data_IF_657483126966
#
_entry.id   IF_657483126966
#
_cell.length_a   1.000
_cell.length_b   1.000
_cell.length_c   1.000
_cell.angle_alpha   90.00
_cell.angle_beta   90.00
_cell.angle_gamma   90.00
#
_symmetry.space_group_name_H-M   'P 1'
#
loop_
_entity.id
_entity.type
_entity.pdbx_description
1 polymer ?
#
# COMPACT_ATOMS: atom_id res chain seq x y z
N UNK A 1 -22.37 16.11 -10.19
CA UNK A 1 -22.66 16.57 -8.71
C UNK A 1 -20.81 16.98 -8.82
N UNK A 2 -20.51 18.05 -8.33
CA UNK A 2 -19.32 18.70 -8.19
C UNK A 2 -19.26 18.33 -6.78
N UNK A 3 -18.02 17.81 -6.06
CA UNK A 3 -17.59 17.85 -5.05
C UNK A 3 -16.48 19.15 -4.57
N UNK A 4 -17.19 19.55 -3.61
CA UNK A 4 -16.03 20.79 -3.28
C UNK A 4 -15.48 20.23 -1.98
N UNK A 5 -14.28 20.08 -2.60
CA UNK A 5 -13.40 19.86 -1.05
C UNK A 5 -12.64 21.19 -0.29
N UNK A 6 -12.80 21.28 0.20
CA UNK A 6 -12.59 22.55 1.49
C UNK A 6 -11.00 22.57 1.85
N UNK A 7 -10.27 22.94 1.19
CA UNK A 7 -8.62 23.05 1.53
C UNK A 7 -8.75 23.78 3.27
N UNK A 8 -7.72 22.66 3.77
CA UNK A 8 -7.46 23.41 5.35
C UNK A 8 -5.89 23.80 5.50
N UNK A 9 -5.58 24.11 6.25
CA UNK A 9 -3.79 24.33 6.59
C UNK A 9 -3.10 23.11 6.72
N UNK A 10 -4.15 22.22 7.38
CA UNK A 10 -2.89 20.67 7.78
C UNK A 10 -3.12 19.79 6.27
N UNK A 11 -3.39 20.29 4.88
CA UNK A 11 -3.42 19.23 3.85
C UNK A 11 -1.93 19.36 3.41
N UNK A 12 -1.24 18.39 2.59
CA UNK A 12 -0.09 18.62 2.76
C UNK A 12 -0.29 17.86 1.43
N UNK A 13 -0.97 17.52 0.62
CA UNK A 13 -1.38 16.52 -0.74
C UNK A 13 -2.79 15.96 -0.85
N UNK A 14 -3.12 16.46 -2.20
CA UNK A 14 -4.85 16.59 -2.63
C UNK A 14 -4.44 15.17 -3.89
N UNK A 15 -4.86 14.16 -3.85
CA UNK A 15 -4.97 13.18 -5.00
C UNK A 15 -6.17 12.81 -5.72
N UNK A 16 -6.40 13.46 -6.90
CA UNK A 16 -7.62 13.74 -7.87
C UNK A 16 -7.50 12.28 -8.65
N UNK A 17 -7.97 10.77 -7.97
CA UNK A 17 -7.79 9.56 -8.87
C UNK A 17 -9.46 9.45 -10.02
N UNK A 18 -9.16 9.52 -11.26
CA UNK A 18 -10.40 8.58 -12.07
C UNK A 18 -10.46 7.04 -11.25
N UNK A 19 -11.63 6.84 -11.30
CA UNK A 19 -12.75 5.64 -10.55
C UNK A 19 -12.00 4.36 -11.18
N UNK A 20 -12.36 3.98 -10.95
CA UNK A 20 -11.57 1.95 -11.44
C UNK A 20 -12.38 1.96 -12.50
N UNK A 21 -13.27 2.33 -12.79
CA UNK A 21 -14.77 2.23 -13.98
C UNK A 21 -13.95 3.21 -15.19
N UNK A 22 -13.32 4.00 -14.90
CA UNK A 22 -12.87 4.59 -16.11
C UNK A 22 -11.53 4.29 -16.75
N UNK A 23 -10.75 3.85 -15.90
CA UNK A 23 -9.87 3.17 -16.01
C UNK A 23 -9.75 1.76 -16.78
N UNK A 24 -11.20 1.05 -16.30
CA UNK A 24 -11.15 -0.23 -17.67
C UNK A 24 -11.78 0.24 -19.05
N UNK A 25 -12.52 1.28 -19.15
CA UNK A 25 -12.76 2.39 -20.50
C UNK A 25 -12.10 2.02 -21.72
N UNK A 26 -10.20 1.65 -20.76
CA UNK A 26 -9.07 2.24 -21.69
C UNK A 26 -8.77 0.60 -22.49
N UNK A 27 -9.52 -0.29 -22.11
CA UNK A 27 -8.78 -1.68 -22.31
C UNK A 27 -9.59 -2.68 -23.17
N UNK A 28 -11.04 -1.86 -24.19
CA UNK A 28 -12.34 -2.43 -25.03
C UNK A 28 -11.82 -2.06 -25.91
N UNK A 29 -11.69 -2.73 -26.93
CA UNK A 29 -11.51 -2.46 -28.38
C UNK A 29 -13.18 -2.09 -29.32
N UNK A 30 -14.57 -2.63 -28.28
CA UNK A 30 -15.26 -2.36 -29.37
C UNK A 30 -16.09 -0.75 -28.99
N UNK A 31 -16.30 -0.03 -29.56
CA UNK A 31 -17.08 0.91 -30.19
C UNK A 31 -17.54 2.01 -29.08
N UNK A 32 -17.19 3.36 -30.07
CA UNK A 32 -17.53 4.55 -30.17
C UNK A 32 -17.08 5.53 -28.62
N UNK A 33 -15.96 6.53 -29.88
CA UNK A 33 -15.43 7.65 -29.87
C UNK A 33 -15.85 8.63 -28.91
N UNK A 34 -16.02 8.81 -27.09
CA UNK A 34 -16.32 9.90 -26.84
C UNK A 34 -14.90 10.12 -26.20
N UNK A 35 -14.19 11.20 -27.36
CA UNK A 35 -13.31 11.45 -27.56
C UNK A 35 -13.07 13.16 -26.93
N UNK A 36 -13.19 12.24 -25.61
CA UNK A 36 -12.32 13.83 -23.94
C UNK A 36 -10.70 14.04 -24.78
N UNK A 37 -10.61 14.74 -25.25
CA UNK A 37 -9.54 15.42 -25.47
C UNK A 37 -9.12 15.56 -24.07
N UNK A 38 -8.18 14.59 -23.74
CA UNK A 38 -7.44 14.25 -22.29
C UNK A 38 -6.69 15.57 -22.98
N UNK A 39 -6.07 16.59 -22.44
CA UNK A 39 -4.70 17.07 -22.96
C UNK A 39 -3.68 17.10 -22.03
N UNK A 40 -2.96 16.35 -23.02
CA UNK A 40 -1.68 15.37 -22.91
C UNK A 40 -0.80 16.68 -21.58
N UNK A 41 -1.12 17.68 -21.07
CA UNK A 41 -0.67 18.39 -19.83
C UNK A 41 -0.58 18.21 -18.73
N UNK A 42 -1.95 18.04 -18.35
CA UNK A 42 -2.36 17.01 -16.75
C UNK A 42 -2.04 15.70 -16.28
N UNK A 43 -1.77 14.57 -16.90
CA UNK A 43 -1.33 13.39 -16.85
C UNK A 43 -0.20 13.06 -16.60
N UNK A 44 0.68 13.48 -17.31
CA UNK A 44 2.16 13.46 -17.11
C UNK A 44 3.09 13.45 -15.69
N UNK A 45 2.68 13.77 -14.82
CA UNK A 45 3.08 13.56 -13.46
C UNK A 45 2.56 12.56 -12.84
N UNK A 46 0.95 11.89 -13.53
CA UNK A 46 0.80 10.59 -13.15
C UNK A 46 1.47 9.42 -13.70
N UNK A 47 1.60 9.58 -14.64
CA UNK A 47 1.85 8.53 -15.60
C UNK A 47 3.53 7.60 -15.22
N UNK A 48 4.27 8.05 -13.99
CA UNK A 48 5.71 8.03 -13.87
C UNK A 48 5.66 7.09 -12.39
N UNK A 49 4.09 7.29 -11.93
CA UNK A 49 4.02 6.36 -10.43
C UNK A 49 4.26 4.99 -10.78
N UNK A 50 5.64 4.52 -9.48
CA UNK A 50 5.27 3.32 -9.30
C UNK A 50 4.47 2.40 -9.28
N UNK A 51 3.89 0.91 -9.95
CA UNK A 51 3.08 0.43 -9.67
C UNK A 51 2.22 0.21 -8.54
N UNK A 52 3.26 -0.35 -7.50
CA UNK A 52 2.82 -0.20 -6.31
C UNK A 52 2.53 0.85 -5.32
N UNK A 53 2.69 1.92 -5.59
CA UNK A 53 2.25 3.22 -5.10
C UNK A 53 0.66 3.38 -5.76
N UNK A 54 0.31 3.15 -7.09
CA UNK A 54 -0.76 2.66 -8.04
C UNK A 54 -1.96 2.10 -6.92
N UNK A 55 -1.30 0.68 -6.84
CA UNK A 55 -2.27 -0.19 -5.96
C UNK A 55 -2.84 0.00 -4.58
N UNK A 56 -1.58 1.02 -4.35
CA UNK A 56 -1.57 1.67 -2.61
C UNK A 56 -2.56 2.79 -2.43
N UNK A 57 -2.97 3.19 -3.80
CA UNK A 57 -3.48 4.88 -3.34
C UNK A 57 -4.91 4.03 -3.86
N UNK A 58 -5.19 2.90 -4.96
CA UNK A 58 -6.65 2.40 -5.12
C UNK A 58 -7.14 2.04 -3.55
N UNK A 59 -6.43 0.81 -3.26
CA UNK A 59 -6.62 0.53 -2.20
C UNK A 59 -6.75 2.06 -0.70
N UNK A 60 -6.41 3.05 -0.52
CA UNK A 60 -6.77 3.81 0.37
C UNK A 60 -8.06 4.14 0.01
N UNK A 61 -8.63 4.45 -1.78
CA UNK A 61 -9.91 4.78 -2.04
C UNK A 61 -11.10 3.74 -1.78
N UNK A 62 -10.71 2.63 -2.27
CA UNK A 62 -11.53 1.65 -2.17
C UNK A 62 -11.82 1.01 -0.85
N UNK A 63 -10.73 0.70 0.05
CA UNK A 63 -10.62 0.08 1.14
C UNK A 63 -10.04 0.30 2.06
N UNK A 64 -9.79 1.90 2.37
CA UNK A 64 -9.09 2.30 3.45
C UNK A 64 -8.98 1.66 4.90
N UNK A 65 -9.99 1.04 5.25
CA UNK A 65 -9.73 0.40 6.81
C UNK A 65 -8.62 -0.82 6.89
N UNK A 66 -8.83 -1.89 5.35
CA UNK A 66 -7.62 -2.31 5.50
C UNK A 66 -6.41 -1.73 5.39
N UNK A 67 -6.35 -0.91 4.56
CA UNK A 67 -5.02 0.19 4.48
C UNK A 67 -4.42 0.43 6.05
N UNK A 68 -5.23 0.82 6.38
CA UNK A 68 -4.89 1.45 7.92
C UNK A 68 -4.69 0.52 8.85
N UNK A 69 -5.85 -0.95 8.81
CA UNK A 69 -5.06 -1.95 10.55
C UNK A 69 -3.69 -2.33 9.55
N UNK A 70 -3.55 -2.53 8.28
CA UNK A 70 -2.68 -3.22 7.61
C UNK A 70 -1.29 -2.27 7.85
N UNK A 71 -1.20 -0.96 8.03
CA UNK A 71 -0.22 -0.09 8.17
C UNK A 71 0.31 0.14 9.86
N UNK A 72 -0.43 -0.34 10.66
CA UNK A 72 -0.70 -0.03 12.15
C UNK A 72 -0.36 -1.36 12.59
N UNK A 73 -0.16 -2.05 12.19
CA UNK A 73 0.02 -4.16 12.20
C UNK A 73 1.83 -3.98 12.06
N UNK A 74 1.95 -3.48 10.63
CA UNK A 74 3.38 -2.90 10.05
C UNK A 74 4.26 -2.25 10.64
N UNK A 75 3.77 -1.12 11.06
CA UNK A 75 4.34 -0.17 12.17
C UNK A 75 4.93 -1.16 13.22
N UNK A 76 3.99 -1.60 14.27
CA UNK A 76 4.35 -2.00 15.15
C UNK A 76 5.20 -3.23 14.96
N UNK A 77 5.40 -3.85 13.95
CA UNK A 77 5.89 -5.08 14.11
C UNK A 77 7.82 -4.59 13.51
N UNK A 78 7.40 -3.76 13.03
CA UNK A 78 8.76 -2.98 12.42
C UNK A 78 9.76 -2.61 13.62
N UNK A 79 8.96 -2.10 14.82
CA UNK A 79 9.40 -1.19 16.09
C UNK A 79 9.69 -2.53 16.71
N UNK A 80 8.70 -3.69 16.66
CA UNK A 80 9.28 -4.35 17.49
C UNK A 80 10.50 -5.56 16.75
N UNK A 81 10.72 -5.76 15.63
CA UNK A 81 11.61 -6.01 15.05
C UNK A 81 13.18 -5.79 15.26
N UNK A 82 13.34 -4.32 15.42
CA UNK A 82 14.10 -2.93 15.95
C UNK A 82 14.33 -3.49 17.46
N UNK A 83 13.35 -3.21 18.28
CA UNK A 83 13.77 -3.83 19.83
C UNK A 83 14.30 -5.00 20.04
N UNK A 84 13.51 -6.25 19.33
CA UNK A 84 14.27 -7.58 19.73
C UNK A 84 15.57 -7.93 19.28
N UNK A 85 16.08 -7.10 18.00
CA UNK A 85 17.65 -7.02 17.06
C UNK A 85 18.52 -6.18 18.30
N UNK A 86 17.79 -5.40 18.88
CA UNK A 86 18.73 -4.90 20.24
C UNK A 86 18.62 -5.20 21.17
N UNK A 87 17.69 -5.99 22.03
CA UNK A 87 17.96 -7.17 22.91
C UNK A 87 18.49 -8.41 22.88
N UNK A 88 19.09 -8.92 21.83
CA UNK A 88 19.85 -9.89 21.13
C UNK A 88 20.92 -9.38 21.31
N UNK A 89 21.49 -7.95 21.39
CA UNK A 89 22.69 -7.14 21.15
C UNK A 89 23.35 -7.31 22.37
N UNK A 90 22.17 -7.22 23.69
CA UNK A 90 22.26 -6.91 25.09
C UNK A 90 22.50 -7.82 25.77
N UNK A 91 22.25 -9.30 25.20
CA UNK A 91 21.86 -10.52 26.04
C UNK A 91 23.44 -10.94 26.27
N UNK A 92 23.52 -10.99 27.85
CA UNK A 92 24.72 -11.35 28.33
C UNK A 92 24.84 -12.77 28.60
N UNK A 93 23.97 -13.15 28.84
CA UNK A 93 23.40 -14.75 29.26
C UNK A 93 22.82 -15.29 27.96
N UNK A 94 23.41 -16.37 28.16
CA UNK A 94 22.65 -18.08 27.49
C UNK A 94 21.20 -18.22 27.25
N UNK A 95 20.48 -17.56 27.96
CA UNK A 95 18.90 -17.87 28.29
C UNK A 95 18.16 -16.52 27.61
N UNK A 96 19.07 -15.45 28.21
CA UNK A 96 18.94 -14.43 27.91
C UNK A 96 18.68 -13.89 25.99
N UNK A 97 20.27 -14.31 25.67
CA UNK A 97 20.31 -14.91 24.23
C UNK A 97 19.57 -15.85 23.14
N UNK A 98 19.07 -17.11 23.96
CA UNK A 98 17.88 -17.81 23.45
C UNK A 98 16.70 -17.45 23.55
N UNK A 99 16.27 -16.61 24.56
CA UNK A 99 14.80 -16.42 24.68
C UNK A 99 14.65 -14.75 23.51
N UNK A 100 15.65 -14.20 23.40
CA UNK A 100 15.30 -12.99 22.82
C UNK A 100 15.67 -13.24 20.54
N UNK A 101 16.16 -14.90 20.70
CA UNK A 101 16.50 -15.14 19.69
C UNK A 101 15.00 -16.05 18.89
N UNK A 102 14.11 -16.88 20.30
CA UNK A 102 13.10 -17.21 19.93
C UNK A 102 12.12 -16.15 19.49
N UNK A 103 12.21 -14.84 20.44
CA UNK A 103 11.21 -13.85 20.18
C UNK A 103 11.47 -13.22 18.45
N UNK A 104 12.92 -13.13 18.22
CA UNK A 104 13.18 -12.71 16.87
C UNK A 104 12.20 -13.44 15.88
N UNK A 105 13.12 -14.74 15.98
CA UNK A 105 12.34 -15.70 15.10
C UNK A 105 10.76 -15.76 14.69
N UNK A 106 9.89 -15.81 16.13
CA UNK A 106 8.46 -15.64 16.25
C UNK A 106 8.06 -14.18 14.86
N UNK A 107 9.03 -13.00 15.81
CA UNK A 107 8.51 -12.05 15.04
C UNK A 107 8.82 -11.78 13.35
N UNK A 108 9.84 -12.10 12.86
CA UNK A 108 10.22 -12.54 11.54
C UNK A 108 9.11 -13.38 10.63
N UNK A 109 8.29 -14.59 11.31
CA UNK A 109 7.52 -15.63 11.08
C UNK A 109 6.05 -14.59 10.73
N UNK A 110 5.82 -13.60 11.49
CA UNK A 110 4.30 -12.72 11.64
C UNK A 110 5.09 -11.55 10.63
N UNK A 111 6.15 -11.36 10.32
CA UNK A 111 6.59 -10.33 8.80
C UNK A 111 5.73 -11.14 7.30
N UNK A 112 6.89 -12.12 7.44
CA UNK A 112 6.08 -13.21 6.45
C UNK A 112 4.63 -13.01 6.06
N UNK A 113 3.63 -13.60 7.79
CA UNK A 113 2.52 -13.75 7.41
C UNK A 113 1.75 -12.23 7.14
N UNK A 114 2.14 -11.47 7.17
CA UNK A 114 1.83 -9.55 7.15
C UNK A 114 2.08 -9.33 5.55
N UNK A 115 2.87 -9.75 4.94
CA UNK A 115 3.64 -9.62 3.49
C UNK A 115 2.70 -10.30 2.48
N UNK A 116 2.09 -11.78 3.08
CA UNK A 116 1.13 -12.87 2.14
C UNK A 116 0.03 -12.31 2.42
N UNK A 117 -0.60 -11.69 3.50
CA UNK A 117 -1.56 -10.89 3.55
C UNK A 117 -2.01 -9.79 2.50
N UNK A 118 -0.73 -8.62 2.34
CA UNK A 118 -0.53 -7.91 1.33
C UNK A 118 -0.76 -8.32 -0.03
N UNK A 119 -0.03 -9.41 -0.21
CA UNK A 119 0.04 -10.18 -1.45
C UNK A 119 -1.02 -10.44 -2.17
N UNK A 120 -1.99 -10.76 -0.95
CA UNK A 120 -3.38 -11.99 -1.23
C UNK A 120 -4.21 -10.55 -1.63
N UNK A 121 -4.18 -9.30 -1.34
CA UNK A 121 -5.02 -7.81 -1.46
C UNK A 121 -4.65 -7.26 -2.72
N UNK A 122 -3.58 -7.68 -3.55
CA UNK A 122 -2.85 -7.07 -4.81
C UNK A 122 -4.17 -7.35 -6.15
N UNK A 123 -4.55 -6.51 -6.20
CA UNK A 123 -5.72 -7.57 -7.56
C UNK A 123 -5.11 -6.91 -8.81
N UNK A 124 -3.84 -5.91 -9.00
CA UNK A 124 -3.62 -5.86 -9.75
C UNK A 124 -2.77 -6.91 -10.73
N UNK A 125 -1.99 -7.87 -9.87
CA UNK A 125 -1.43 -8.88 -9.70
C UNK A 125 -2.38 -10.11 -10.67
N UNK A 126 -3.70 -10.35 -9.81
CA UNK A 126 -4.31 -11.34 -9.92
C UNK A 126 -5.11 -10.93 -11.57
N UNK A 127 -5.07 -9.41 -12.05
CA UNK A 127 -5.72 -9.42 -13.24
C UNK A 127 -4.29 -9.26 -14.63
N UNK A 128 -3.02 -9.39 -14.21
CA UNK A 128 -2.19 -9.29 -14.82
C UNK A 128 -1.56 -10.81 -15.20
N UNK A 129 -1.95 -11.76 -14.62
CA UNK A 129 -2.23 -13.23 -14.69
C UNK A 129 -3.04 -14.15 -15.21
N UNK A 130 -4.07 -12.75 -15.92
CA UNK A 130 -5.52 -13.52 -16.57
C UNK A 130 -4.98 -13.81 -17.85
#
# INVERSE_FOLDING_TARGET
DAQVVEIRDDLSLIILMSTADEVNVLSTPSSTKQRYSITSDCLTPFMYLPVYIFEVLQHLSNNYRFISQYSRVSICLDFELICAQQSQREAFSTNELDESRYRLNHLLTCQQDLDDIWRSSRWLVDVINC
#
